data_IF_549446032469
#
_entry.id   IF_549446032469
#
_cell.length_a   1.000
_cell.length_b   1.000
_cell.length_c   1.000
_cell.angle_alpha   90.00
_cell.angle_beta   90.00
_cell.angle_gamma   90.00
#
_symmetry.space_group_name_H-M   'P 1'
#
loop_
_entity.id
_entity.type
_entity.pdbx_description
1 polymer ?
#
# COMPACT_ATOMS: atom_id res chain seq x y z
N UNK A 1 -13.00 -13.20 9.81
CA UNK A 1 -12.02 -13.80 9.00
C UNK A 1 -10.94 -13.82 10.17
N UNK A 2 -9.69 -14.51 9.70
CA UNK A 2 -8.51 -14.04 10.43
C UNK A 2 -8.01 -13.19 9.83
N UNK A 3 -7.53 -12.05 10.57
CA UNK A 3 -6.80 -11.27 10.79
C UNK A 3 -5.57 -11.19 9.40
N UNK A 4 -4.62 -12.58 9.25
CA UNK A 4 -3.37 -12.44 8.44
C UNK A 4 -4.39 -12.41 6.97
N UNK A 5 -5.50 -13.37 6.88
CA UNK A 5 -6.09 -13.09 5.65
C UNK A 5 -6.67 -11.77 5.41
N UNK A 6 -7.12 -11.01 6.04
CA UNK A 6 -7.48 -9.42 5.88
C UNK A 6 -6.13 -8.62 5.66
N UNK A 7 -5.35 -8.55 6.36
CA UNK A 7 -4.46 -8.44 5.98
C UNK A 7 -3.45 -8.38 4.61
N UNK A 8 -3.69 -10.17 4.40
CA UNK A 8 -3.27 -10.20 2.54
C UNK A 8 -4.01 -9.73 1.66
N UNK A 9 -5.56 -9.97 1.75
CA UNK A 9 -6.92 -9.34 0.89
C UNK A 9 -6.61 -8.00 1.25
N UNK A 10 -6.02 -7.20 2.05
CA UNK A 10 -5.76 -5.57 1.79
C UNK A 10 -4.19 -5.19 0.20
N UNK A 11 -3.98 -6.06 0.18
CA UNK A 11 -2.84 -6.17 -1.61
C UNK A 11 -3.75 -6.86 -2.42
N UNK A 12 -4.82 -7.60 -2.53
CA UNK A 12 -4.80 -8.53 -3.82
C UNK A 12 -5.30 -7.69 -4.90
N UNK A 13 -6.03 -6.47 -4.61
CA UNK A 13 -6.19 -5.46 -5.81
C UNK A 13 -5.27 -4.14 -5.54
N UNK A 14 -4.21 -4.11 -5.53
CA UNK A 14 -3.45 -3.14 -5.32
C UNK A 14 -4.10 -2.37 -4.21
N UNK A 15 -3.59 -0.85 -4.32
CA UNK A 15 -4.10 0.18 -3.15
C UNK A 15 -6.04 0.15 -3.39
N UNK A 16 -6.68 -0.39 -4.19
CA UNK A 16 -8.04 -0.44 -4.22
C UNK A 16 -8.54 -1.21 -2.68
N UNK A 17 -8.03 -2.75 -2.78
CA UNK A 17 -8.24 -3.53 -2.08
C UNK A 17 -7.64 -2.84 -0.22
N UNK A 18 -6.85 -2.09 -0.40
CA UNK A 18 -6.13 -1.55 0.58
C UNK A 18 -7.03 -0.30 1.11
N UNK A 19 -7.78 0.80 0.15
CA UNK A 19 -8.50 1.70 0.81
C UNK A 19 -9.46 0.52 0.97
N UNK A 20 -10.60 0.25 0.94
CA UNK A 20 -11.70 -0.82 1.16
C UNK A 20 -11.60 -1.01 2.75
N UNK A 21 -10.46 -2.23 2.62
CA UNK A 21 -9.98 -2.85 4.07
C UNK A 21 -9.50 -1.81 5.16
N UNK A 22 -9.21 -0.83 4.83
CA UNK A 22 -8.40 0.62 5.51
C UNK A 22 -9.49 1.26 6.15
N UNK A 23 -10.81 1.25 5.10
CA UNK A 23 -12.16 2.27 5.60
C UNK A 23 -12.70 1.58 6.76
N UNK A 24 -13.20 0.47 6.41
CA UNK A 24 -13.71 -0.69 7.17
C UNK A 24 -13.16 -1.25 8.35
N UNK A 25 -12.16 -1.52 8.03
CA UNK A 25 -11.21 -2.40 9.52
C UNK A 25 -10.97 -0.56 10.72
N UNK A 26 -11.41 -0.98 11.94
CA UNK A 26 -11.41 0.13 13.00
C UNK A 26 -10.83 -0.52 14.07
N UNK A 27 -10.35 -1.55 14.12
CA UNK A 27 -10.41 -2.39 15.45
C UNK A 27 -8.81 -3.13 15.12
N UNK A 28 -8.50 -3.84 14.17
CA UNK A 28 -7.46 -4.45 14.10
C UNK A 28 -6.41 -3.54 13.67
N UNK A 29 -5.04 -3.29 14.59
CA UNK A 29 -4.09 -2.78 13.75
C UNK A 29 -3.48 -3.41 12.52
N UNK A 30 -3.12 -4.56 13.06
CA UNK A 30 -2.28 -5.38 12.09
C UNK A 30 -2.73 -5.38 10.73
N UNK A 31 -4.26 -5.25 10.01
CA UNK A 31 -4.86 -5.07 9.05
C UNK A 31 -4.88 -3.79 8.35
N UNK A 32 -5.20 -2.82 9.49
CA UNK A 32 -4.95 -1.45 9.20
C UNK A 32 -3.60 -1.05 8.57
N UNK A 33 -2.76 -1.46 9.14
CA UNK A 33 -1.12 -1.57 8.70
C UNK A 33 -0.97 -1.82 7.30
N UNK A 34 -1.34 -3.12 6.77
CA UNK A 34 -1.28 -3.64 5.81
C UNK A 34 -2.07 -2.70 4.54
N UNK A 35 -3.47 -2.41 4.79
CA UNK A 35 -4.12 -1.60 4.57
C UNK A 35 -3.60 -0.36 4.11
N UNK A 36 -2.76 0.42 5.14
CA UNK A 36 -2.22 1.89 4.96
C UNK A 36 -1.13 1.65 3.93
N UNK A 37 -0.49 0.80 4.24
CA UNK A 37 0.78 0.14 3.35
C UNK A 37 0.76 -0.20 1.80
N UNK A 38 -0.33 -1.01 1.42
CA UNK A 38 -1.36 -0.84 0.05
C UNK A 38 -1.30 0.53 -0.11
N UNK A 39 -2.35 1.06 0.13
CA UNK A 39 -2.57 2.37 -0.35
C UNK A 39 -1.55 3.31 -0.17
N UNK A 40 -0.15 3.47 0.59
CA UNK A 40 0.54 4.66 0.14
C UNK A 40 1.34 3.58 -0.83
N UNK A 41 1.80 2.36 -1.15
CA UNK A 41 2.97 1.69 -1.75
C UNK A 41 2.16 2.23 -3.23
N UNK A 42 1.23 1.24 -3.70
CA UNK A 42 1.04 1.13 -4.89
C UNK A 42 0.20 2.49 -5.61
N UNK A 43 -0.41 3.07 -4.34
CA UNK A 43 -1.17 4.22 -4.95
C UNK A 43 -0.15 5.47 -5.55
N UNK A 44 1.09 5.15 -4.28
CA UNK A 44 2.50 6.29 -5.11
C UNK A 44 3.26 5.39 -6.58
N UNK A 45 2.67 3.92 -7.09
CA UNK A 45 3.53 3.55 -7.68
C UNK A 45 2.44 3.87 -8.65
N UNK A 46 1.22 3.56 -8.61
CA UNK A 46 0.50 3.97 -10.03
C UNK A 46 0.21 5.67 -9.93
N UNK A 47 0.93 6.57 -9.51
CA UNK A 47 0.80 7.93 -9.77
C UNK A 47 2.21 8.13 -10.41
N UNK A 48 3.16 7.32 -10.30
CA UNK A 48 4.47 7.63 -10.53
C UNK A 48 4.52 7.25 -12.00
N UNK A 49 4.04 5.92 -12.56
CA UNK A 49 3.39 5.34 -13.19
C UNK A 49 2.69 6.35 -14.61
N UNK A 50 1.86 7.14 -13.95
CA UNK A 50 0.82 7.82 -14.73
C UNK A 50 1.83 9.23 -15.27
N UNK A 51 2.75 9.33 -14.27
CA UNK A 51 3.77 10.62 -14.50
C UNK A 51 4.55 10.27 -15.21
N UNK A 52 5.36 9.13 -15.45
CA UNK A 52 6.18 9.09 -16.68
C UNK A 52 5.42 8.24 -17.67
N UNK A 53 4.43 8.07 -17.95
CA UNK A 53 3.61 7.56 -18.95
C UNK A 53 3.04 9.07 -19.90
N UNK A 54 2.50 10.13 -19.15
CA UNK A 54 2.77 11.30 -19.22
C UNK A 54 3.45 12.41 -19.72
N UNK A 55 4.24 12.31 -19.70
CA UNK A 55 6.16 12.63 -20.13
C UNK A 55 5.91 12.03 -21.66
N UNK A 56 5.98 10.78 -21.80
CA UNK A 56 5.83 9.91 -22.96
C UNK A 56 5.40 10.77 -23.80
N UNK A 57 4.08 11.17 -23.89
CA UNK A 57 3.41 11.57 -24.41
C UNK A 57 3.52 13.58 -25.14
N UNK A 58 4.67 14.15 -24.64
CA UNK A 58 4.99 15.02 -25.56
C UNK A 58 5.80 15.07 -26.80
N UNK A 59 5.38 15.26 -27.90
CA UNK A 59 5.71 15.09 -29.38
C UNK A 59 7.12 15.24 -29.25
N UNK A 60 8.00 14.47 -30.24
CA UNK A 60 9.23 14.84 -30.23
C UNK A 60 10.11 14.04 -29.34
N UNK A 61 10.25 15.16 -28.06
CA UNK A 61 10.60 14.86 -26.70
C UNK A 61 10.28 13.10 -26.02
N UNK A 62 8.93 13.27 -25.68
CA UNK A 62 8.73 12.00 -25.13
C UNK A 62 8.75 10.90 -26.25
N UNK A 63 8.73 10.54 -27.60
CA UNK A 63 8.59 9.83 -28.44
C UNK A 63 9.75 9.25 -29.55
N UNK A 64 10.92 10.80 -29.06
CA UNK A 64 12.13 10.19 -29.57
C UNK A 64 13.35 9.95 -28.73
N UNK A 65 13.58 11.16 -27.74
CA UNK A 65 14.46 11.39 -27.05
C UNK A 65 14.44 10.70 -26.15
N UNK A 66 13.18 10.41 -25.19
CA UNK A 66 12.50 9.57 -24.09
C UNK A 66 12.58 8.46 -24.12
N UNK A 67 11.66 7.92 -25.34
CA UNK A 67 11.08 6.88 -25.56
C UNK A 67 12.17 5.50 -24.75
N UNK A 68 13.58 5.44 -24.97
CA UNK A 68 14.13 4.73 -23.79
C UNK A 68 13.95 4.48 -22.63
N UNK A 69 14.50 5.70 -21.73
CA UNK A 69 14.17 5.61 -20.38
C UNK A 69 12.85 5.25 -20.14
N UNK A 70 11.97 5.95 -20.72
CA UNK A 70 10.95 5.68 -20.20
C UNK A 70 10.04 4.24 -20.87
N UNK A 71 10.58 3.95 -20.98
CA UNK A 71 10.36 2.34 -21.77
C UNK A 71 10.93 1.53 -19.98
N UNK A 72 12.37 1.47 -19.96
CA UNK A 72 12.89 1.11 -18.80
C UNK A 72 12.84 1.58 -17.75
N UNK A 73 12.13 2.74 -16.96
CA UNK A 73 11.55 3.01 -16.36
C UNK A 73 10.29 2.47 -15.87
N UNK A 74 9.51 2.52 -17.16
CA UNK A 74 8.07 1.44 -16.72
C UNK A 74 8.10 0.18 -16.76
N UNK A 75 9.47 -0.46 -17.10
CA UNK A 75 9.80 -1.66 -16.74
C UNK A 75 10.13 -1.95 -15.35
N UNK A 76 10.83 -0.90 -14.83
CA UNK A 76 11.14 -1.31 -13.01
C UNK A 76 10.14 -1.06 -12.15
N UNK A 77 9.46 0.07 -12.49
CA UNK A 77 7.82 -0.01 -12.08
C UNK A 77 6.94 -1.06 -12.19
N UNK A 78 6.90 -1.90 -13.02
CA UNK A 78 6.27 -3.00 -13.46
C UNK A 78 6.50 -3.99 -12.28
N UNK A 79 7.96 -4.26 -12.48
CA UNK A 79 8.75 -5.19 -11.51
C UNK A 79 8.84 -5.40 -10.36
N UNK A 80 9.25 -4.06 -10.29
CA UNK A 80 9.26 -3.49 -8.26
C UNK A 80 7.66 -3.52 -8.19
N UNK A 81 6.60 -3.38 -8.55
CA UNK A 81 5.14 -3.43 -8.28
C UNK A 81 5.04 -4.80 -8.26
N UNK A 82 5.30 -5.54 -8.57
CA UNK A 82 5.01 -7.48 -9.21
C UNK A 82 5.93 -7.88 -8.19
N UNK A 83 7.11 -7.88 -7.43
CA UNK A 83 7.28 -8.10 -6.51
C UNK A 83 7.19 -7.90 -5.31
N UNK A 84 6.95 -6.49 -5.04
CA UNK A 84 6.40 -6.16 -3.82
C UNK A 84 5.36 -6.84 -3.50
N UNK A 85 4.59 -6.88 -4.23
CA UNK A 85 3.00 -7.37 -4.56
C UNK A 85 3.21 -8.86 -3.75
N UNK A 86 3.53 -9.68 -4.38
CA UNK A 86 3.65 -10.54 -3.86
C UNK A 86 4.45 -11.22 -2.85
N UNK A 87 5.48 -10.38 -2.10
CA UNK A 87 6.18 -10.54 -1.22
C UNK A 87 5.52 -10.26 -0.03
N UNK A 88 4.59 -8.75 -0.32
CA UNK A 88 4.20 -8.16 0.93
C UNK A 88 2.60 -9.27 1.04
N UNK A 89 1.96 -9.75 0.14
CA UNK A 89 0.98 -10.99 0.35
C UNK A 89 1.40 -12.28 1.37
N UNK A 90 2.56 -12.16 0.70
CA UNK A 90 3.42 -13.08 1.68
C UNK A 90 3.69 -12.85 3.23
N UNK A 91 3.75 -12.20 3.63
CA UNK A 91 4.25 -11.41 4.60
C UNK A 91 3.40 -11.02 5.62
N UNK A 92 2.11 -10.26 4.82
CA UNK A 92 1.38 -10.66 5.66
C UNK A 92 0.41 -11.69 6.05
N UNK A 93 0.49 -12.48 5.46
CA UNK A 93 -0.18 -13.86 5.60
C UNK A 93 0.47 -14.44 6.70
N UNK A 94 2.20 -14.36 6.74
CA UNK A 94 3.07 -14.87 8.08
C UNK A 94 2.58 -14.02 9.16
N UNK A 95 2.01 -13.12 9.33
CA UNK A 95 1.85 -11.93 10.13
C UNK A 95 2.62 -11.07 10.53
N UNK A 96 3.93 -10.72 9.63
CA UNK A 96 4.73 -9.99 9.78
C UNK A 96 4.53 -8.43 9.52
N UNK A 97 4.94 -7.58 10.04
CA UNK A 97 5.00 -6.17 9.86
C UNK A 97 5.86 -5.72 9.60
N UNK A 98 6.17 -6.78 7.79
CA UNK A 98 7.00 -6.17 7.25
C UNK A 98 6.92 -4.16 7.06
N UNK A 99 7.40 -3.28 7.05
CA UNK A 99 7.45 -1.68 6.47
C UNK A 99 8.66 -1.78 5.48
N UNK A 100 7.82 -1.33 4.42
CA UNK A 100 9.31 -0.76 3.27
C UNK A 100 9.63 0.80 3.67
N UNK A 101 10.77 0.55 2.52
CA UNK A 101 11.45 1.64 3.86
C UNK A 101 11.30 3.27 3.55
N UNK A 102 10.71 3.26 2.26
CA UNK A 102 9.93 4.66 2.21
C UNK A 102 8.40 5.11 2.69
N UNK A 103 7.58 3.96 2.72
CA UNK A 103 6.23 3.91 2.97
C UNK A 103 5.92 3.66 4.26
N UNK A 104 6.68 2.64 4.98
CA UNK A 104 6.28 1.94 6.04
C UNK A 104 6.25 2.37 7.29
N UNK A 105 6.59 3.65 7.66
CA UNK A 105 6.59 4.59 8.87
C UNK A 105 5.29 5.54 8.77
N UNK A 106 5.38 5.84 7.39
CA UNK A 106 3.68 6.79 7.01
C UNK A 106 2.39 5.58 7.47
N UNK A 107 2.78 4.51 6.81
CA UNK A 107 1.50 2.97 7.12
C UNK A 107 1.32 2.57 8.46
N UNK A 108 2.50 2.76 9.40
CA UNK A 108 2.69 3.35 10.73
C UNK A 108 1.84 3.76 11.47
N UNK A 109 1.64 5.25 10.95
CA UNK A 109 1.00 6.72 11.78
C UNK A 109 -0.20 6.39 11.35
N UNK A 110 -0.75 5.96 9.82
CA UNK A 110 -1.88 6.08 8.92
C UNK A 110 -2.65 5.02 9.90
N UNK A 111 -2.29 3.46 10.51
CA UNK A 111 -3.27 2.68 10.69
C UNK A 111 -3.64 2.70 12.64
N UNK A 112 -3.30 4.05 12.58
CA UNK A 112 -3.78 4.18 14.26
C UNK A 112 -4.60 5.34 13.74
N UNK A 113 -4.84 6.02 12.94
CA UNK A 113 -5.75 6.94 12.68
C UNK A 113 -7.35 6.38 12.85
N UNK A 114 -8.13 7.10 13.78
CA UNK A 114 -9.60 6.73 13.47
C UNK A 114 -9.57 4.99 13.93
N UNK A 115 -8.83 4.67 14.68
CA UNK A 115 -9.43 3.05 15.47
C UNK A 115 -9.89 3.35 16.79
N UNK A 116 -11.05 2.43 16.89
CA UNK A 116 -11.96 2.86 18.05
C UNK A 116 -10.91 2.72 19.11
N UNK A 117 -10.95 3.75 20.29
CA UNK A 117 -10.24 3.40 21.31
C UNK A 117 -10.79 2.33 22.40
N UNK A 118 -9.91 1.38 23.33
CA UNK A 118 -10.91 0.56 24.10
C UNK A 118 -11.79 1.20 24.60
N UNK A 119 -12.87 0.84 25.01
CA UNK A 119 -13.79 0.98 26.02
C UNK A 119 -12.65 1.37 27.64
N UNK A 120 -13.20 2.19 27.78
CA UNK A 120 -12.53 2.72 29.14
C UNK A 120 -12.99 1.55 30.42
N UNK A 121 -12.38 0.55 30.82
CA UNK A 121 -12.99 -0.34 32.00
C UNK A 121 -13.61 1.02 33.12
N UNK A 122 -14.67 0.88 33.68
CA UNK A 122 -15.39 1.69 34.77
C UNK A 122 -14.65 1.49 35.62
N UNK A 123 -13.75 2.47 36.27
CA UNK A 123 -13.68 2.09 37.63
C UNK A 123 -14.28 1.20 38.63
N UNK A 124 -13.51 0.60 39.58
CA UNK A 124 -13.99 -1.01 40.17
C UNK A 124 -14.98 0.51 41.39
N UNK A 125 -16.28 0.12 40.97
CA UNK A 125 -17.37 0.41 41.81
C UNK A 125 -16.98 0.03 43.53
N UNK A 126 -16.43 1.19 44.45
CA UNK A 126 -16.40 0.99 45.64
C UNK A 126 -17.23 0.28 46.56
#
# INVERSE_FOLDING_TARGET
MEARSEALLSYLFWFFSGLFIFLVERRNRFVRFHAAQSILWFGGLTLVFAVVRAIGLIPVLGSIILALPISCATGVILVVGGLSWLFLMVMAYRGSYLKLPVVGDYAERLATLFMKKPAQSLPPTA
#
